data_IF_427966205963
#
_entry.id   IF_427966205963
#
_cell.length_a   1.000
_cell.length_b   1.000
_cell.length_c   1.000
_cell.angle_alpha   90.00
_cell.angle_beta   90.00
_cell.angle_gamma   90.00
#
_symmetry.space_group_name_H-M   'P 1'
#
loop_
_entity.id
_entity.type
_entity.pdbx_description
1 polymer ?
#
# COMPACT_ATOMS: atom_id res chain seq x y z
N UNK A 1 4.16 -9.86 21.01
CA UNK A 1 3.17 -10.25 20.47
C UNK A 1 2.92 -11.42 20.66
N UNK A 2 1.14 -11.34 21.55
CA UNK A 2 0.80 -12.92 22.04
C UNK A 2 0.82 -13.44 20.57
N UNK A 3 0.71 -14.77 21.02
CA UNK A 3 0.61 -15.92 19.73
C UNK A 3 -1.06 -15.81 19.25
N UNK A 4 -1.55 -15.41 19.79
CA UNK A 4 -3.35 -14.97 20.10
C UNK A 4 -3.46 -13.52 18.84
N UNK A 5 -3.14 -12.64 18.99
CA UNK A 5 -2.55 -11.39 18.33
C UNK A 5 -2.15 -11.99 17.04
N UNK A 6 -0.71 -12.83 16.97
CA UNK A 6 -0.07 -12.82 15.87
C UNK A 6 -1.32 -13.66 15.03
N UNK A 7 -2.07 -14.76 15.34
CA UNK A 7 -2.92 -15.45 14.71
C UNK A 7 -4.19 -14.59 14.30
N UNK A 8 -4.42 -13.65 14.93
CA UNK A 8 -5.64 -12.97 14.31
C UNK A 8 -5.50 -12.09 13.46
N UNK A 9 -4.37 -11.50 13.42
CA UNK A 9 -3.53 -10.74 12.25
C UNK A 9 -3.42 -11.19 11.03
N UNK A 10 -2.91 -12.63 11.14
CA UNK A 10 -2.86 -13.62 10.07
C UNK A 10 -3.62 -14.07 9.41
N UNK A 11 -4.99 -14.27 10.14
CA UNK A 11 -6.02 -14.44 9.40
C UNK A 11 -7.14 -13.63 8.31
N UNK A 12 -6.67 -12.10 8.71
CA UNK A 12 -6.86 -11.14 8.38
C UNK A 12 -6.34 -11.07 7.01
N UNK A 13 -4.97 -10.65 6.92
CA UNK A 13 -3.61 -10.99 6.02
C UNK A 13 -3.98 -11.62 5.11
N UNK A 14 -3.84 -12.90 5.07
CA UNK A 14 -4.13 -13.77 4.18
C UNK A 14 -5.26 -14.11 3.23
N UNK A 15 -6.38 -13.82 3.63
CA UNK A 15 -7.36 -13.21 2.70
C UNK A 15 -7.10 -12.27 1.88
N UNK A 16 -6.21 -11.34 2.12
CA UNK A 16 -6.15 -10.00 1.11
C UNK A 16 -5.47 -10.17 0.64
N UNK A 17 -4.00 -10.77 0.63
CA UNK A 17 -3.45 -11.46 -0.24
C UNK A 17 -3.43 -11.93 -0.95
N UNK A 18 -4.30 -13.11 -0.98
CA UNK A 18 -5.28 -14.23 -1.52
C UNK A 18 -6.02 -13.14 -2.52
N UNK A 19 -6.81 -12.14 -1.94
CA UNK A 19 -6.85 -11.03 -3.08
C UNK A 19 -6.40 -10.56 -4.20
N UNK A 20 -5.27 -10.12 -3.47
CA UNK A 20 -4.70 -8.94 -4.27
C UNK A 20 -3.56 -10.58 -5.48
N UNK A 21 -3.44 -11.81 -4.87
CA UNK A 21 -3.00 -12.66 -6.50
C UNK A 21 -4.27 -12.74 -7.47
N UNK A 22 -5.30 -12.86 -6.76
CA UNK A 22 -6.70 -13.22 -7.39
C UNK A 22 -6.65 -12.06 -8.97
N UNK A 23 -6.70 -11.04 -7.82
CA UNK A 23 -7.03 -9.69 -8.77
C UNK A 23 -6.10 -9.53 -10.05
N UNK A 24 -4.44 -10.11 -9.88
CA UNK A 24 -3.36 -10.13 -10.59
C UNK A 24 -3.87 -11.03 -12.03
N UNK A 25 -4.31 -12.46 -11.38
CA UNK A 25 -4.81 -13.07 -12.42
C UNK A 25 -5.84 -12.70 -13.47
N UNK A 26 -6.88 -12.10 -12.65
CA UNK A 26 -8.16 -12.13 -13.62
C UNK A 26 -7.83 -11.00 -14.39
N UNK A 27 -7.17 -9.77 -13.22
CA UNK A 27 -6.95 -8.51 -14.46
C UNK A 27 -6.08 -8.24 -15.40
N UNK A 28 -5.02 -8.83 -15.35
CA UNK A 28 -3.50 -8.86 -15.84
C UNK A 28 -3.01 -10.19 -16.53
N UNK A 29 -3.94 -11.48 -16.09
CA UNK A 29 -3.38 -12.56 -16.58
C UNK A 29 -2.15 -12.99 -15.91
N UNK A 30 -1.51 -12.61 -14.76
CA UNK A 30 0.10 -13.05 -14.30
C UNK A 30 -0.43 -14.15 -13.70
N UNK A 31 0.44 -15.03 -13.82
CA UNK A 31 0.41 -16.38 -12.75
C UNK A 31 1.13 -15.90 -10.97
N UNK A 32 -0.19 -16.75 -11.06
CA UNK A 32 -0.10 -16.59 -9.41
C UNK A 32 0.75 -17.21 -8.23
N UNK A 33 1.59 -18.23 -9.49
CA UNK A 33 2.65 -19.14 -8.90
C UNK A 33 4.30 -18.62 -8.79
N UNK A 34 3.99 -17.50 -9.79
CA UNK A 34 5.31 -17.04 -10.06
C UNK A 34 5.46 -15.83 -8.90
N UNK A 35 4.16 -15.19 -8.59
CA UNK A 35 4.06 -14.00 -8.01
C UNK A 35 4.07 -14.47 -6.45
N UNK A 36 4.16 -15.74 -5.67
CA UNK A 36 4.33 -16.10 -4.72
C UNK A 36 5.68 -15.85 -3.39
N UNK A 37 6.38 -15.66 -4.34
CA UNK A 37 7.67 -14.85 -3.85
C UNK A 37 7.85 -13.45 -3.07
N UNK A 38 6.78 -12.51 -3.97
CA UNK A 38 6.07 -11.17 -4.12
C UNK A 38 5.34 -11.11 -2.67
N UNK A 39 4.11 -12.27 -2.54
CA UNK A 39 3.23 -12.13 -1.59
C UNK A 39 3.88 -12.73 -0.41
N UNK A 40 4.96 -13.82 -0.55
CA UNK A 40 5.61 -13.85 0.94
C UNK A 40 6.49 -12.35 1.52
N UNK A 41 7.11 -11.38 0.48
CA UNK A 41 8.06 -10.53 0.90
C UNK A 41 6.95 -9.47 1.74
N UNK A 42 5.27 -9.37 0.64
CA UNK A 42 4.31 -8.47 1.47
C UNK A 42 4.21 -8.80 2.52
N UNK A 43 4.00 -10.10 2.87
CA UNK A 43 3.26 -10.77 4.27
C UNK A 43 4.23 -10.52 5.58
N UNK A 44 6.04 -10.66 5.20
CA UNK A 44 7.01 -10.33 5.67
C UNK A 44 6.86 -8.91 6.53
N UNK A 45 6.55 -8.13 5.49
CA UNK A 45 6.77 -6.47 5.87
C UNK A 45 5.43 -6.35 6.44
N UNK A 46 4.48 -6.99 5.97
CA UNK A 46 2.83 -6.21 6.87
C UNK A 46 3.21 -6.81 8.10
N UNK A 47 3.74 -7.66 8.68
CA UNK A 47 3.84 -8.79 10.12
C UNK A 47 5.45 -7.84 11.10
N UNK A 48 5.93 -7.42 10.52
CA UNK A 48 7.16 -6.53 10.49
C UNK A 48 6.37 -5.01 11.12
N UNK A 49 5.71 -4.61 10.21
CA UNK A 49 4.92 -3.25 10.62
C UNK A 49 4.42 -2.97 11.83
N UNK A 50 3.54 -4.64 12.45
CA UNK A 50 2.53 -4.42 12.90
C UNK A 50 3.36 -4.75 14.28
N UNK A 51 4.42 -5.14 14.28
CA UNK A 51 5.51 -5.56 15.32
C UNK A 51 6.30 -4.42 15.77
N UNK A 52 6.87 -3.56 14.99
CA UNK A 52 7.24 -2.29 15.22
C UNK A 52 6.20 -1.26 15.67
N UNK A 53 4.57 -1.35 15.21
CA UNK A 53 3.88 -0.51 15.74
C UNK A 53 3.79 -0.68 17.19
N UNK A 54 3.55 -2.20 17.55
CA UNK A 54 3.20 -2.65 19.01
C UNK A 54 4.59 -2.40 20.04
N UNK A 55 5.65 -2.20 19.64
CA UNK A 55 7.10 -2.36 20.10
C UNK A 55 7.49 -0.35 20.28
N UNK A 56 6.84 0.30 19.29
CA UNK A 56 6.79 1.48 18.96
C UNK A 56 5.39 3.08 19.47
N UNK A 57 4.52 2.46 20.66
CA UNK A 57 3.20 2.45 21.15
C UNK A 57 3.37 4.07 20.97
N UNK A 58 3.97 4.62 21.37
CA UNK A 58 4.34 6.02 21.70
C UNK A 58 4.29 7.00 20.77
N UNK A 59 4.70 6.38 19.26
CA UNK A 59 4.90 7.27 18.11
C UNK A 59 3.52 7.08 17.33
N UNK A 60 2.87 8.09 17.13
CA UNK A 60 1.69 8.01 16.45
C UNK A 60 1.82 7.61 14.65
N UNK A 61 2.61 7.06 14.40
CA UNK A 61 2.68 6.14 13.03
C UNK A 61 1.69 5.17 12.60
N UNK A 62 0.56 4.95 12.07
CA UNK A 62 -0.02 3.43 11.91
C UNK A 62 0.98 2.55 11.26
N UNK A 63 0.25 1.30 11.35
CA UNK A 63 1.29 0.33 10.97
C UNK A 63 1.80 0.50 9.58
N UNK A 64 0.60 0.30 9.03
CA UNK A 64 0.71 0.92 7.34
C UNK A 64 2.28 1.37 6.70
N UNK A 65 2.01 2.82 7.46
CA UNK A 65 3.40 3.67 7.52
C UNK A 65 4.79 3.38 7.74
N UNK A 66 4.55 2.30 8.88
CA UNK A 66 5.77 1.41 9.00
C UNK A 66 6.19 0.28 7.62
N UNK A 67 5.05 -0.11 7.68
CA UNK A 67 5.32 -0.96 6.35
C UNK A 67 6.08 -0.39 5.24
N UNK A 68 5.51 1.25 5.12
CA UNK A 68 6.38 1.72 3.78
C UNK A 68 7.23 2.25 3.96
N UNK A 69 7.95 2.57 4.99
CA UNK A 69 8.97 2.83 5.59
C UNK A 69 10.46 1.87 5.48
N UNK A 70 9.54 0.59 5.73
CA UNK A 70 10.81 -0.62 5.72
C UNK A 70 10.75 -1.05 4.06
N UNK A 71 9.65 -0.62 3.35
CA UNK A 71 9.71 -1.29 2.09
C UNK A 71 10.70 -0.45 1.60
N UNK A 72 10.87 1.31 1.81
CA UNK A 72 11.29 1.65 1.29
C UNK A 72 13.12 1.77 1.26
N UNK A 73 13.24 1.31 2.54
CA UNK A 73 14.84 0.68 3.29
C UNK A 73 15.46 -0.36 2.26
N UNK A 74 14.06 -0.77 2.20
CA UNK A 74 14.46 -2.31 1.51
C UNK A 74 14.55 -2.24 -0.41
N UNK A 75 14.13 -1.13 -0.24
CA UNK A 75 13.78 -0.70 -2.20
C UNK A 75 15.27 -0.13 -2.56
N UNK A 76 15.67 0.62 -1.72
CA UNK A 76 17.15 1.30 -1.43
C UNK A 76 18.33 1.16 -2.19
N UNK A 77 18.69 1.53 -3.63
CA UNK A 77 20.06 1.26 -4.08
C UNK A 77 21.08 0.73 -2.66
N UNK A 78 21.57 1.18 -1.78
CA UNK A 78 22.36 1.72 -0.93
C UNK A 78 21.64 0.30 0.12
N UNK A 79 20.77 -0.33 -0.31
CA UNK A 79 20.71 -1.50 0.56
C UNK A 79 20.90 -3.15 0.10
N UNK A 80 21.31 -3.30 0.90
CA UNK A 80 22.09 -4.79 0.48
C UNK A 80 21.41 -6.27 -0.20
N UNK A 81 20.29 -6.26 -0.06
CA UNK A 81 19.06 -6.82 0.07
C UNK A 81 17.96 -6.15 -1.16
N UNK A 82 18.66 -5.43 -1.95
CA UNK A 82 17.43 -4.40 -2.65
C UNK A 82 17.31 -5.15 -3.84
N UNK A 83 18.46 -5.55 -4.60
CA UNK A 83 18.19 -6.40 -5.96
C UNK A 83 16.81 -7.51 -5.79
N UNK A 84 17.54 -8.62 -4.72
CA UNK A 84 16.28 -9.37 -4.06
C UNK A 84 15.06 -9.02 -3.77
N UNK A 85 14.86 -8.24 -2.82
CA UNK A 85 13.27 -7.10 -2.30
C UNK A 85 12.94 -7.16 -4.09
N UNK A 86 13.38 -5.97 -4.74
CA UNK A 86 13.02 -5.54 -5.88
C UNK A 86 13.14 -7.00 -7.21
N UNK A 87 13.49 -8.11 -7.06
CA UNK A 87 13.36 -9.37 -7.75
C UNK A 87 11.70 -10.13 -7.60
N UNK A 88 11.70 -9.90 -6.19
CA UNK A 88 10.44 -10.69 -6.03
C UNK A 88 9.03 -9.87 -5.49
N UNK A 89 9.63 -8.79 -5.29
CA UNK A 89 8.11 -7.64 -5.20
C UNK A 89 7.49 -6.94 -6.36
N UNK A 90 8.48 -6.78 -7.51
CA UNK A 90 7.94 -6.82 -9.36
C UNK A 90 6.95 -7.85 -9.87
N UNK A 91 6.89 -9.20 -9.26
CA UNK A 91 6.19 -10.33 -9.28
C UNK A 91 4.82 -9.41 -9.36
N UNK A 92 4.60 -8.89 -7.94
CA UNK A 92 3.03 -8.47 -7.56
C UNK A 92 2.98 -6.69 -8.77
N UNK A 93 1.86 -6.70 -9.69
CA UNK A 93 1.07 -5.73 -10.16
C UNK A 93 0.73 -4.78 -8.78
N UNK A 94 1.03 -3.67 -8.91
CA UNK A 94 0.22 -2.28 -8.39
C UNK A 94 -1.11 -2.08 -8.77
N UNK A 95 -0.96 -2.17 -9.75
CA UNK A 95 -2.13 -1.34 -10.50
C UNK A 95 -3.60 -2.77 -10.35
N UNK A 96 -3.46 -4.04 -10.66
CA UNK A 96 -3.89 -5.14 -10.48
C UNK A 96 -4.69 -5.26 -8.84
N UNK A 97 -4.03 -4.64 -7.44
CA UNK A 97 -4.14 -4.42 -6.41
C UNK A 97 -4.67 -3.32 -6.24
N UNK A 98 -5.59 -2.51 -6.93
CA UNK A 98 -6.44 -1.30 -7.05
C UNK A 98 -7.80 -1.57 -7.20
N UNK A 99 -8.07 -2.80 -7.44
CA UNK A 99 -9.62 -3.30 -7.64
C UNK A 99 -9.93 -3.65 -6.56
N UNK A 100 -9.06 -4.50 -5.57
CA UNK A 100 -9.63 -4.82 -4.46
C UNK A 100 -9.43 -3.77 -3.61
N UNK A 101 -8.62 -2.53 -3.44
CA UNK A 101 -9.06 -1.64 -2.86
C UNK A 101 -10.13 -0.81 -2.77
N UNK A 102 -10.20 -0.44 -4.44
CA UNK A 102 -11.47 0.46 -4.14
C UNK A 102 -12.86 -0.26 -4.11
N UNK A 103 -12.64 -1.61 -4.37
CA UNK A 103 -14.00 -2.93 -3.70
C UNK A 103 -13.96 -2.40 -2.22
N UNK A 104 -13.09 -2.33 -1.53
CA UNK A 104 -13.05 -1.76 -0.60
C UNK A 104 -13.57 -0.86 0.17
N UNK A 105 -12.73 0.20 -0.36
CA UNK A 105 -12.72 1.84 -0.06
C UNK A 105 -14.74 2.11 -0.44
N UNK A 106 -15.08 1.38 -1.66
CA UNK A 106 -16.59 1.95 -1.85
C UNK A 106 -17.15 1.29 -0.91
N UNK A 107 -17.32 -0.35 -0.56
CA UNK A 107 -17.45 -0.83 0.79
C UNK A 107 -17.79 0.14 2.23
N UNK A 108 -16.58 0.39 2.32
CA UNK A 108 -16.43 1.49 3.63
C UNK A 108 -17.36 2.97 3.37
N UNK A 109 -17.09 3.28 2.54
CA UNK A 109 -17.93 4.54 2.07
C UNK A 109 -19.40 4.42 2.24
N UNK A 110 -20.32 3.23 1.41
CA UNK A 110 -21.53 2.86 1.39
C UNK A 110 -21.73 2.34 2.49
N UNK A 111 -21.06 2.24 3.85
CA UNK A 111 -21.59 1.67 5.31
C UNK A 111 -21.74 3.05 5.59
N UNK A 112 -21.47 4.18 5.40
CA UNK A 112 -21.36 5.85 5.79
C UNK A 112 -22.18 6.55 4.86
N UNK A 113 -23.38 6.38 4.16
CA UNK A 113 -23.92 7.08 3.46
C UNK A 113 -24.32 7.91 3.75
N UNK A 114 -25.00 7.93 5.23
CA UNK A 114 -25.56 9.12 5.83
C UNK A 114 -24.69 10.75 5.67
N UNK A 115 -23.54 9.43 6.04
CA UNK A 115 -22.35 11.22 6.13
C UNK A 115 -22.14 11.71 4.99
N UNK A 116 -22.50 10.52 3.82
CA UNK A 116 -21.67 11.30 2.35
C UNK A 116 -22.52 12.05 2.16
N UNK A 117 -24.12 11.64 2.46
CA UNK A 117 -24.93 12.56 1.92
C UNK A 117 -25.35 14.02 2.79
N UNK A 118 -24.74 14.20 3.78
CA UNK A 118 -24.11 15.69 4.32
C UNK A 118 -23.40 16.56 3.60
N UNK A 119 -22.65 15.66 2.97
CA UNK A 119 -21.29 16.36 2.30
C UNK A 119 -21.59 16.66 0.78
N UNK A 120 -22.83 16.09 0.56
CA UNK A 120 -23.59 15.99 -0.86
C UNK A 120 -22.91 16.54 -2.47
N UNK A 121 -22.93 17.48 -2.89
CA UNK A 121 -21.77 17.77 -4.13
C UNK A 121 -20.93 18.44 -3.69
N UNK A 122 -20.68 18.80 -2.11
CA UNK A 122 -19.63 19.66 -1.70
C UNK A 122 -18.13 18.02 -1.82
N UNK A 123 -18.37 17.51 -1.88
CA UNK A 123 -17.52 16.26 -1.74
C UNK A 123 -16.73 16.20 -3.06
N UNK A 124 -17.77 16.35 -4.54
CA UNK A 124 -16.82 16.54 -5.60
C UNK A 124 -16.11 17.66 -5.89
N UNK A 125 -16.38 18.71 -5.14
CA UNK A 125 -15.65 20.06 -5.39
C UNK A 125 -14.10 19.38 -4.35
N UNK A 126 -14.32 19.38 -3.35
CA UNK A 126 -13.32 19.05 -2.56
C UNK A 126 -12.43 17.87 -3.01
N UNK A 127 -13.20 17.08 -3.54
CA UNK A 127 -12.35 15.80 -4.14
C UNK A 127 -11.47 16.08 -5.90
N UNK A 128 -11.92 16.90 -6.10
CA UNK A 128 -11.24 17.56 -7.64
C UNK A 128 -10.44 18.82 -6.70
N UNK A 129 -10.16 19.27 -5.87
CA UNK A 129 -9.10 20.27 -5.06
C UNK A 129 -8.23 19.45 -4.47
N UNK A 130 -8.73 18.71 -3.71
CA UNK A 130 -7.52 17.46 -3.04
C UNK A 130 -6.92 16.96 -4.08
N UNK A 131 -7.45 16.32 -4.89
CA UNK A 131 -6.68 15.44 -6.31
C UNK A 131 -5.50 16.17 -6.75
N UNK A 132 -6.12 17.78 -7.61
CA UNK A 132 -5.40 18.53 -8.24
C UNK A 132 -4.46 18.83 -7.63
N UNK A 133 -4.58 18.94 -5.64
CA UNK A 133 -3.34 19.82 -5.02
C UNK A 133 -2.60 18.65 -4.61
N UNK A 134 -2.58 17.49 -4.91
CA UNK A 134 -1.74 16.18 -4.91
C UNK A 134 -0.83 15.63 -5.72
N UNK A 135 -1.33 15.97 -7.08
CA UNK A 135 -0.62 15.92 -8.23
C UNK A 135 0.17 16.43 -8.31
N UNK A 136 -0.29 17.99 -8.59
CA UNK A 136 0.41 19.60 -8.55
C UNK A 136 1.56 19.04 -7.74
N UNK A 137 1.36 18.94 -6.50
CA UNK A 137 2.32 19.07 -5.06
C UNK A 137 3.27 18.27 -5.74
N UNK A 138 3.08 16.91 -5.79
CA UNK A 138 4.06 15.68 -5.99
C UNK A 138 4.87 15.82 -7.55
N UNK A 139 4.30 16.68 -8.02
CA UNK A 139 4.82 16.71 -10.01
C UNK A 139 5.98 18.39 -9.18
N UNK A 140 5.70 19.11 -8.30
CA UNK A 140 6.24 20.28 -8.22
C UNK A 140 8.11 19.77 -7.57
N UNK A 141 7.32 18.77 -6.43
CA UNK A 141 8.30 18.25 -5.85
C UNK A 141 9.31 17.27 -6.72
N UNK A 142 8.74 16.49 -7.87
CA UNK A 142 9.48 15.77 -9.00
C UNK A 142 10.22 16.79 -9.28
N UNK A 143 10.05 17.93 -10.29
CA UNK A 143 10.46 18.89 -11.11
C UNK A 143 12.19 19.27 -10.36
N UNK A 144 11.67 20.00 -9.04
CA UNK A 144 12.89 20.45 -8.38
C UNK A 144 13.93 19.84 -7.98
N UNK A 145 13.71 18.30 -7.38
CA UNK A 145 14.47 17.27 -7.42
C UNK A 145 15.10 16.88 -8.72
N UNK A 146 14.56 16.42 -9.79
CA UNK A 146 15.06 16.48 -11.32
C UNK A 146 15.54 17.28 -11.69
N UNK A 147 15.55 18.95 -11.55
CA UNK A 147 15.99 19.87 -11.70
C UNK A 147 17.47 19.85 -11.30
N UNK A 148 17.48 19.57 -10.34
CA UNK A 148 18.70 19.93 -8.96
C UNK A 148 19.77 18.78 -9.38
N UNK A 149 19.05 17.55 -9.80
CA UNK A 149 20.52 16.27 -10.43
C UNK A 149 20.20 16.83 -11.86
N UNK A 150 20.28 17.98 -12.35
CA UNK A 150 20.24 18.08 -14.00
C UNK A 150 19.86 16.96 -14.82
N UNK A 151 18.80 16.39 -14.33
CA UNK A 151 18.35 15.08 -15.19
C UNK A 151 17.40 16.11 -16.54
N UNK A 152 16.94 16.82 -16.00
CA UNK A 152 16.16 18.22 -16.97
C UNK A 152 15.98 19.68 -16.46
#
# INVERSE_FOLDING_TARGET
>A
MDIKTFSDNTKIIIPCIALVLLAQFIGKGMSVVDALPGAAVMFLVIIASIQIKIWLPKIPLPAFAWATLIALLLSMPYSPISHIFMSMTNKIDFLATTTPLLAFAGLSVGNSIDKLKSLSWKIVIVSLVVFTSAFFGAAVVAQLILKFQNII
#
